data_IF_534607243379
#
_entry.id   IF_534607243379
#
_cell.length_a   1.000
_cell.length_b   1.000
_cell.length_c   1.000
_cell.angle_alpha   90.00
_cell.angle_beta   90.00
_cell.angle_gamma   90.00
#
_symmetry.space_group_name_H-M   'P 1'
#
loop_
_entity.id
_entity.type
_entity.pdbx_description
1 polymer ?
#
# COMPACT_ATOMS: atom_id res chain seq x y z
N UNK A 1 22.92 19.36 -19.94
CA UNK A 1 22.64 17.69 -20.14
C UNK A 1 23.60 16.75 -19.66
N UNK A 2 23.96 17.23 -18.24
CA UNK A 2 25.30 16.56 -17.16
C UNK A 2 24.89 15.10 -17.33
N UNK A 3 26.71 14.67 -18.34
CA UNK A 3 26.30 12.88 -18.45
C UNK A 3 27.76 12.88 -16.77
N UNK A 4 27.02 12.17 -16.02
CA UNK A 4 28.58 11.76 -15.01
C UNK A 4 28.80 10.18 -15.31
N UNK A 5 29.84 10.37 -16.75
CA UNK A 5 30.63 9.38 -16.98
C UNK A 5 31.33 8.70 -15.82
N UNK A 6 31.35 7.42 -15.25
CA UNK A 6 32.66 7.25 -14.38
C UNK A 6 33.31 6.58 -15.47
N UNK A 7 34.86 7.02 -15.68
CA UNK A 7 36.06 7.12 -16.72
C UNK A 7 36.57 6.28 -16.69
N UNK A 8 36.78 5.23 -15.31
CA UNK A 8 37.51 3.87 -15.40
C UNK A 8 36.61 3.06 -14.04
N UNK A 9 36.73 1.73 -13.93
CA UNK A 9 36.53 0.59 -13.03
C UNK A 9 37.22 1.24 -11.59
N UNK A 10 38.14 1.66 -11.48
CA UNK A 10 38.74 2.19 -10.38
C UNK A 10 38.02 3.41 -9.87
N UNK A 11 38.15 4.46 -10.70
CA UNK A 11 36.67 5.44 -9.92
C UNK A 11 35.37 5.20 -9.98
N UNK A 12 35.06 4.53 -10.28
CA UNK A 12 33.91 3.83 -10.28
C UNK A 12 33.34 3.28 -8.63
N UNK A 13 34.85 2.15 -7.96
CA UNK A 13 35.01 1.68 -7.18
C UNK A 13 35.15 2.66 -5.90
N UNK A 14 36.18 3.89 -6.23
CA UNK A 14 36.31 4.89 -5.27
C UNK A 14 35.31 5.67 -4.78
N UNK A 15 34.71 6.11 -5.95
CA UNK A 15 33.55 7.15 -5.33
C UNK A 15 32.29 6.19 -4.66
N UNK A 16 32.44 4.75 -5.47
CA UNK A 16 31.08 3.95 -4.34
C UNK A 16 31.59 3.92 -2.93
N UNK A 17 32.62 3.40 -3.20
CA UNK A 17 33.35 3.18 -1.52
C UNK A 17 33.20 4.44 -0.73
N UNK A 18 33.53 5.78 -1.27
CA UNK A 18 33.52 6.73 -0.62
C UNK A 18 32.15 6.89 0.00
N UNK A 19 30.86 6.86 -1.06
CA UNK A 19 29.63 7.19 -0.96
C UNK A 19 29.08 6.05 0.07
N UNK A 20 29.40 4.93 0.15
CA UNK A 20 28.81 3.97 1.12
C UNK A 20 29.38 4.43 2.31
N UNK A 21 30.90 4.44 2.61
CA UNK A 21 31.03 5.07 4.09
C UNK A 21 30.71 6.50 4.38
N UNK A 22 30.32 7.18 3.91
CA UNK A 22 29.56 8.35 4.22
C UNK A 22 28.16 8.22 4.59
N UNK A 23 27.27 7.12 3.77
CA UNK A 23 26.30 7.30 4.11
C UNK A 23 26.02 5.85 5.46
N UNK A 24 27.26 5.16 5.72
CA UNK A 24 27.56 4.75 6.89
C UNK A 24 27.40 5.77 8.00
N UNK A 25 28.59 6.60 7.91
CA UNK A 25 29.00 7.43 9.15
C UNK A 25 28.18 8.71 9.34
N UNK A 26 26.79 8.95 8.37
CA UNK A 26 25.88 9.79 8.42
C UNK A 26 24.90 9.47 9.05
N UNK A 27 25.39 8.09 9.82
CA UNK A 27 24.08 7.63 10.92
C UNK A 27 22.54 7.77 10.04
N UNK A 28 21.36 7.29 11.14
CA UNK A 28 20.53 7.38 10.56
C UNK A 28 19.64 8.55 10.40
N UNK A 29 19.02 8.81 9.12
CA UNK A 29 18.22 10.14 8.62
C UNK A 29 16.86 10.09 9.84
N UNK A 30 17.36 10.25 10.88
CA UNK A 30 16.44 10.27 12.27
C UNK A 30 16.35 11.68 12.36
N UNK A 31 17.27 12.52 12.12
CA UNK A 31 17.38 13.83 12.80
C UNK A 31 16.64 14.84 12.33
N UNK A 32 15.69 14.93 11.33
CA UNK A 32 15.31 15.64 10.72
C UNK A 32 13.75 16.02 11.20
N UNK A 33 13.00 14.42 11.46
CA UNK A 33 11.62 14.24 12.51
C UNK A 33 11.68 14.64 13.72
N UNK A 34 12.95 15.00 14.21
CA UNK A 34 12.79 15.30 15.80
C UNK A 34 13.11 16.84 16.21
N UNK A 35 13.15 18.09 15.15
CA UNK A 35 13.24 18.75 15.26
C UNK A 35 12.09 19.54 15.54
N UNK A 36 10.89 18.95 15.26
CA UNK A 36 9.61 19.61 15.68
C UNK A 36 9.33 19.03 17.69
N UNK A 37 9.98 17.99 17.82
CA UNK A 37 9.59 18.18 19.28
C UNK A 37 10.76 18.90 20.18
N UNK A 38 11.47 19.73 20.00
CA UNK A 38 12.29 20.47 20.79
C UNK A 38 11.88 21.32 21.38
N UNK A 39 10.61 21.81 21.71
CA UNK A 39 10.10 22.74 22.76
C UNK A 39 8.98 22.05 24.07
N UNK A 40 9.44 21.45 25.01
CA UNK A 40 8.48 21.00 26.44
C UNK A 40 8.05 19.75 26.12
N UNK A 41 7.66 18.98 25.30
CA UNK A 41 6.80 18.06 25.28
C UNK A 41 7.75 16.87 26.22
N UNK A 42 7.11 16.22 27.38
CA UNK A 42 7.94 15.59 28.17
C UNK A 42 7.68 13.96 27.43
N UNK A 43 9.68 13.30 27.56
CA UNK A 43 10.06 12.79 27.07
C UNK A 43 8.90 11.28 27.09
N UNK A 44 8.10 10.79 26.48
CA UNK A 44 7.47 9.57 26.82
C UNK A 44 7.96 8.77 26.91
N UNK A 45 7.45 7.60 28.29
CA UNK A 45 8.76 6.72 28.81
C UNK A 45 7.96 5.37 27.84
N UNK A 46 9.03 4.68 26.96
CA UNK A 46 8.29 3.65 26.13
C UNK A 46 7.81 2.62 27.18
N UNK A 47 6.19 2.25 26.99
CA UNK A 47 5.81 1.07 28.11
C UNK A 47 6.01 -0.71 27.21
N UNK A 48 7.20 -0.71 26.62
CA UNK A 48 7.13 -1.82 25.61
C UNK A 48 8.64 -2.45 24.51
N UNK A 49 9.25 -2.80 24.84
CA UNK A 49 10.85 -2.95 23.99
C UNK A 49 10.72 -3.41 23.06
N UNK A 50 9.79 -3.83 22.59
CA UNK A 50 9.22 -3.90 21.05
C UNK A 50 7.84 -4.45 20.92
N UNK A 51 7.58 -3.75 19.37
CA UNK A 51 6.14 -3.84 18.58
C UNK A 51 6.26 -4.67 17.48
N UNK A 52 4.96 -5.95 17.31
CA UNK A 52 5.01 -6.25 15.97
C UNK A 52 3.54 -5.75 15.37
N UNK A 53 3.60 -4.45 14.43
CA UNK A 53 2.90 -4.33 13.66
C UNK A 53 2.70 -4.98 12.75
N UNK A 54 1.27 -5.46 12.79
CA UNK A 54 0.65 -6.18 12.08
C UNK A 54 -0.42 -5.28 10.98
N UNK A 55 0.51 -4.88 9.74
CA UNK A 55 -0.33 -3.68 8.85
C UNK A 55 -1.20 -4.48 7.91
N UNK A 56 -2.63 -4.67 8.77
CA UNK A 56 -4.18 -4.90 8.10
C UNK A 56 -4.34 -3.51 7.02
N UNK A 57 -3.72 -3.10 6.46
CA UNK A 57 -4.06 -1.67 5.64
C UNK A 57 -4.42 -2.32 3.70
N UNK A 58 -5.03 -3.86 3.68
CA UNK A 58 -5.60 -3.89 2.39
C UNK A 58 -7.29 -3.70 3.02
N UNK A 59 -7.33 -2.40 2.41
CA UNK A 59 -8.49 -2.25 1.84
C UNK A 59 -9.26 -3.88 1.12
N UNK A 60 -10.37 -3.26 1.06
CA UNK A 60 -10.86 -4.47 0.14
C UNK A 60 -10.98 -4.34 -1.05
N UNK A 61 -10.61 -5.09 -2.28
CA UNK A 61 -10.14 -5.15 -3.28
C UNK A 61 -11.36 -4.74 -4.43
N UNK A 62 -11.02 -3.96 -5.35
CA UNK A 62 -11.90 -2.92 -6.12
C UNK A 62 -12.78 -4.21 -6.91
N UNK A 63 -12.33 -5.59 -7.12
CA UNK A 63 -12.93 -6.91 -7.56
C UNK A 63 -14.10 -7.34 -7.34
N UNK A 64 -13.89 -6.80 -5.81
CA UNK A 64 -15.12 -7.46 -4.50
C UNK A 64 -16.01 -6.85 -3.98
N UNK A 65 -15.77 -5.61 -4.34
CA UNK A 65 -16.27 -4.14 -4.27
C UNK A 65 -17.50 -3.63 -5.26
N UNK A 66 -16.85 -3.03 -5.70
CA UNK A 66 -17.59 -2.05 -6.65
C UNK A 66 -17.29 -2.02 -8.44
N UNK A 67 -16.69 -2.89 -8.76
CA UNK A 67 -16.35 -3.71 -10.29
C UNK A 67 -15.98 -5.11 -9.78
N UNK A 68 -17.62 -5.63 -10.09
CA UNK A 68 -17.89 -7.15 -9.52
C UNK A 68 -16.68 -8.05 -10.86
N UNK A 69 -15.78 -8.41 -10.83
CA UNK A 69 -15.33 -9.72 -12.07
C UNK A 69 -16.06 -11.04 -11.58
N UNK A 70 -15.53 -11.74 -12.89
CA UNK A 70 -15.84 -12.64 -13.04
C UNK A 70 -15.96 -13.81 -11.31
N UNK A 71 -16.82 -13.95 -11.21
CA UNK A 71 -17.27 -14.96 -10.41
C UNK A 71 -16.32 -16.61 -10.19
N UNK A 72 -15.31 -16.54 -9.18
CA UNK A 72 -14.88 -17.57 -9.29
C UNK A 72 -15.11 -18.04 -7.76
N UNK A 73 -16.05 -19.45 -7.23
CA UNK A 73 -15.94 -19.54 -6.16
C UNK A 73 -14.78 -20.08 -5.10
N UNK A 74 -14.70 -19.70 -4.36
CA UNK A 74 -12.96 -20.34 -3.51
C UNK A 74 -13.36 -22.29 -3.40
N UNK A 75 -11.84 -22.26 -3.72
CA UNK A 75 -11.68 -24.24 -4.03
C UNK A 75 -10.09 -24.69 -3.23
N UNK A 76 -10.06 -24.89 -2.36
CA UNK A 76 -8.68 -25.07 -1.83
C UNK A 76 -7.44 -25.99 -3.02
N UNK A 77 -6.91 -25.41 -3.32
CA UNK A 77 -5.61 -25.36 -4.11
C UNK A 77 -5.76 -24.80 -5.94
N UNK A 78 -6.82 -23.69 -5.82
CA UNK A 78 -7.04 -23.46 -6.91
C UNK A 78 -5.72 -22.30 -7.25
N UNK A 79 -5.74 -21.90 -8.32
CA UNK A 79 -4.58 -21.29 -8.77
C UNK A 79 -5.16 -19.18 -8.52
N UNK A 80 -3.72 -18.83 -7.93
CA UNK A 80 -4.12 -17.55 -7.85
C UNK A 80 -4.54 -16.61 -8.96
N UNK A 81 -4.36 -16.90 -10.03
CA UNK A 81 -3.97 -16.41 -11.00
C UNK A 81 -5.42 -16.64 -11.50
N UNK A 82 -6.29 -17.40 -11.10
CA UNK A 82 -7.33 -17.78 -11.80
C UNK A 82 -8.42 -17.06 -10.71
N UNK A 83 -8.46 -16.69 -9.90
CA UNK A 83 -9.17 -16.16 -8.58
C UNK A 83 -9.00 -14.49 -8.99
N UNK A 84 -10.59 -14.19 -9.78
CA UNK A 84 -10.49 -12.89 -10.15
C UNK A 84 -11.92 -12.64 -9.20
N UNK A 85 -12.96 -13.01 -8.44
CA UNK A 85 -13.66 -12.09 -7.76
C UNK A 85 -14.69 -13.57 -6.91
N UNK A 86 -14.31 -13.64 -5.42
CA UNK A 86 -15.39 -14.91 -5.16
C UNK A 86 -16.31 -14.45 -4.63
N UNK A 87 -16.76 -13.45 -4.59
CA UNK A 87 -18.26 -12.52 -4.37
C UNK A 87 -19.29 -13.09 -6.04
N UNK A 88 -20.46 -13.47 -5.56
CA UNK A 88 -21.25 -13.17 -6.54
C UNK A 88 -21.75 -11.80 -7.23
N UNK A 89 -21.83 -10.91 -8.01
CA UNK A 89 -22.70 -9.90 -8.67
C UNK A 89 -24.12 -9.70 -7.98
N UNK A 90 -24.36 -8.72 -7.52
CA UNK A 90 -25.87 -8.41 -7.12
C UNK A 90 -26.33 -7.19 -7.85
N UNK A 91 -27.57 -7.10 -8.30
CA UNK A 91 -28.06 -6.05 -8.64
C UNK A 91 -28.05 -4.69 -7.99
N UNK A 92 -27.80 -3.41 -8.29
CA UNK A 92 -28.37 -1.97 -7.77
C UNK A 92 -29.49 -1.76 -7.50
N UNK A 93 -29.69 -0.83 -6.83
CA UNK A 93 -30.71 0.44 -7.58
C UNK A 93 -30.92 0.95 -9.33
N UNK A 94 -29.97 0.74 -9.65
CA UNK A 94 -29.66 1.79 -11.24
C UNK A 94 -29.29 0.05 -12.10
N UNK A 95 -30.47 -0.06 -13.20
CA UNK A 95 -29.94 -1.05 -13.80
C UNK A 95 -28.75 -0.81 -15.01
N UNK A 96 -28.20 -1.83 -14.68
CA UNK A 96 -27.26 -2.40 -15.86
C UNK A 96 -25.38 -1.89 -14.31
N UNK A 97 -25.78 -1.33 -13.67
CA UNK A 97 -25.02 -1.73 -12.52
C UNK A 97 -25.26 -2.66 -11.77
N UNK A 98 -24.10 -2.65 -11.52
CA UNK A 98 -23.94 -4.36 -10.25
C UNK A 98 -22.88 -4.59 -9.31
N UNK A 99 -22.55 -4.64 -8.09
CA UNK A 99 -22.12 -4.63 -7.00
C UNK A 99 -21.51 -6.08 -6.67
N UNK A 100 -20.57 -6.63 -6.09
CA UNK A 100 -20.29 -7.95 -4.91
C UNK A 100 -21.08 -7.93 -3.86
N UNK A 101 -21.70 -9.15 -3.53
CA UNK A 101 -22.38 -9.23 -2.08
C UNK A 101 -21.95 -8.89 -1.33
N UNK A 102 -22.81 -8.58 -0.27
CA UNK A 102 -22.15 -7.66 0.50
C UNK A 102 -22.36 -6.49 0.97
N UNK A 103 -22.90 -5.64 -0.11
CA UNK A 103 -22.80 -4.49 -0.13
C UNK A 103 -24.27 -3.74 -0.73
N UNK A 104 -25.30 -5.24 -0.33
CA UNK A 104 -26.44 -4.97 -0.53
C UNK A 104 -27.25 -3.53 -0.09
N UNK A 105 -26.51 -2.82 0.67
CA UNK A 105 -27.19 -1.63 1.39
C UNK A 105 -26.80 -0.47 0.58
N UNK A 106 -25.14 -0.61 0.26
CA UNK A 106 -24.78 0.65 -0.74
C UNK A 106 -25.23 0.44 -2.20
N UNK A 107 -25.36 -0.82 -2.50
CA UNK A 107 -26.71 -0.92 -4.00
C UNK A 107 -27.88 -0.38 -4.13
N UNK A 108 -28.28 -1.00 -3.12
CA UNK A 108 -30.13 -0.25 -3.11
C UNK A 108 -30.01 1.30 -2.57
N UNK A 109 -29.23 2.61 -2.87
CA UNK A 109 -29.14 3.23 -2.46
C UNK A 109 -28.14 4.24 -4.01
N UNK A 110 -28.16 3.47 -4.88
CA UNK A 110 -26.92 4.12 -6.08
C UNK A 110 -27.65 4.70 -6.90
N UNK A 111 -28.65 4.62 -7.01
CA UNK A 111 -29.50 6.39 -7.40
C UNK A 111 -28.93 7.35 -7.14
N UNK A 112 -28.58 7.62 -5.92
CA UNK A 112 -28.16 9.02 -5.13
C UNK A 112 -26.53 9.00 -5.16
N UNK A 113 -25.84 7.83 -5.68
CA UNK A 113 -24.40 7.99 -5.90
C UNK A 113 -23.75 7.89 -7.07
N UNK A 114 -22.26 8.65 -7.40
CA UNK A 114 -21.38 8.00 -8.52
C UNK A 114 -20.74 7.19 -8.53
N UNK A 115 -21.05 6.66 -9.58
CA UNK A 115 -19.79 5.42 -9.55
C UNK A 115 -18.66 5.41 -10.59
N UNK A 116 -16.95 5.17 -10.26
CA UNK A 116 -16.25 5.72 -10.64
C UNK A 116 -15.54 4.31 -11.04
N UNK A 117 -15.07 3.78 -12.26
CA UNK A 117 -14.68 2.31 -12.31
C UNK A 117 -13.24 2.53 -13.46
#
# INVERSE_FOLDING_TARGET
MNRTRFTNRRDFLKTASAATLSALAAGNARLLAQTESATGAPELQPTADTIVVLWMAGGMAHTETFDPKRYTPFEKGIKPADVMSTFPAIDTAVDGIKFSQGLERIGAVMDRGALIR
#
